data_IF_941943307202
#
_entry.id   IF_941943307202
#
_cell.length_a   1.000
_cell.length_b   1.000
_cell.length_c   1.000
_cell.angle_alpha   90.00
_cell.angle_beta   90.00
_cell.angle_gamma   90.00
#
_symmetry.space_group_name_H-M   'P 1'
#
loop_
_entity.id
_entity.type
_entity.pdbx_description
1 polymer ?
#
# COMPACT_ATOMS: atom_id res chain seq x y z
N UNK A 1 42.78 3.83 -2.18
CA UNK A 1 41.47 4.29 -1.16
C UNK A 1 41.02 3.34 -0.54
N UNK A 2 40.51 3.01 0.22
CA UNK A 2 39.37 1.75 0.81
C UNK A 2 37.50 2.79 0.32
N UNK A 3 36.72 1.35 0.39
CA UNK A 3 35.39 1.88 0.29
C UNK A 3 34.99 2.22 1.43
N UNK A 4 35.30 2.72 2.64
CA UNK A 4 35.07 3.22 3.55
C UNK A 4 35.72 5.21 3.35
N UNK A 5 36.80 5.01 2.90
CA UNK A 5 37.50 6.22 2.55
C UNK A 5 36.56 7.06 1.50
N UNK A 6 36.64 6.22 0.29
CA UNK A 6 35.31 6.41 -0.83
C UNK A 6 34.01 7.04 -0.49
N UNK A 7 33.84 6.57 0.31
CA UNK A 7 31.70 6.83 1.44
C UNK A 7 32.14 8.18 1.90
N UNK A 8 33.15 8.41 2.52
CA UNK A 8 33.60 10.05 3.24
C UNK A 8 33.96 10.81 2.41
N UNK A 9 34.38 10.51 1.71
CA UNK A 9 34.84 11.32 0.46
C UNK A 9 33.23 11.90 -0.22
N UNK A 10 32.64 10.37 -0.92
CA UNK A 10 31.56 11.09 -1.44
C UNK A 10 30.48 12.05 -0.51
N UNK A 11 30.41 11.64 0.52
CA UNK A 11 29.41 12.45 1.49
C UNK A 11 30.34 13.70 1.99
N UNK A 12 31.03 14.07 2.07
CA UNK A 12 31.73 15.36 2.13
C UNK A 12 31.52 16.08 0.90
N UNK A 13 31.67 15.47 -0.84
CA UNK A 13 31.11 16.03 -1.81
C UNK A 13 29.48 16.33 -2.16
N UNK A 14 28.88 15.50 -1.03
CA UNK A 14 27.30 15.78 -1.26
C UNK A 14 27.16 16.98 -0.36
N UNK A 15 27.62 16.73 0.87
CA UNK A 15 27.62 17.98 1.85
C UNK A 15 27.67 19.65 0.99
N UNK A 16 29.15 19.49 -0.03
CA UNK A 16 29.43 20.82 -0.58
C UNK A 16 28.56 21.17 -1.88
N UNK A 17 27.09 19.90 -2.15
CA UNK A 17 26.43 20.13 -3.30
C UNK A 17 26.85 19.40 -4.07
N UNK A 18 28.88 19.33 -4.17
CA UNK A 18 28.99 18.63 -5.29
C UNK A 18 28.50 16.91 -5.71
N UNK A 19 27.09 16.88 -5.96
CA UNK A 19 26.44 15.86 -6.29
C UNK A 19 27.62 14.89 -7.58
N UNK A 20 27.48 15.06 -8.70
CA UNK A 20 28.06 14.32 -9.75
C UNK A 20 29.54 13.83 -9.27
N UNK A 21 30.24 14.59 -8.93
CA UNK A 21 31.86 13.96 -7.71
C UNK A 21 31.21 13.01 -6.74
N UNK A 22 30.65 13.56 -5.79
CA UNK A 22 29.64 12.28 -4.65
C UNK A 22 29.14 10.95 -5.60
N UNK A 23 28.44 11.29 -6.94
CA UNK A 23 27.97 10.18 -7.60
C UNK A 23 29.23 9.17 -8.16
N UNK A 24 30.02 9.88 -8.89
CA UNK A 24 31.21 9.07 -8.73
C UNK A 24 32.16 8.63 -7.70
N UNK A 25 32.25 8.80 -6.42
CA UNK A 25 32.35 8.66 -5.66
C UNK A 25 31.99 7.33 -5.08
N UNK A 26 30.52 7.17 -4.93
CA UNK A 26 29.67 6.02 -4.70
C UNK A 26 29.84 4.54 -5.56
N UNK A 27 29.74 5.54 -7.28
CA UNK A 27 29.82 4.44 -8.24
C UNK A 27 31.21 3.89 -8.18
N UNK A 28 32.39 4.72 -7.95
CA UNK A 28 33.36 3.34 -7.55
C UNK A 28 33.46 2.83 -6.65
N UNK A 29 32.39 2.64 -5.56
CA UNK A 29 32.18 1.79 -4.27
C UNK A 29 31.73 0.71 -5.16
N UNK A 30 30.71 0.83 -5.57
CA UNK A 30 29.45 0.06 -6.12
C UNK A 30 30.38 -1.00 -7.45
N UNK A 31 30.65 -0.44 -8.12
CA UNK A 31 32.07 -1.21 -9.19
C UNK A 31 32.89 -1.91 -8.57
N UNK A 32 33.69 -1.58 -7.66
CA UNK A 32 34.13 -2.66 -6.91
C UNK A 32 33.79 -3.85 -6.32
N UNK A 33 32.49 -3.56 -5.49
CA UNK A 33 31.94 -4.45 -4.36
C UNK A 33 30.60 -5.01 -4.71
N UNK A 34 30.32 -4.81 -6.55
CA UNK A 34 29.04 -5.05 -6.96
C UNK A 34 28.67 -6.96 -6.95
N UNK A 35 28.08 -7.57 -5.99
CA UNK A 35 28.17 -8.89 -6.05
C UNK A 35 28.78 -9.70 -5.00
N UNK A 36 29.08 -8.45 -4.29
CA UNK A 36 30.06 -9.08 -2.59
C UNK A 36 28.91 -9.58 -1.57
N UNK A 37 29.68 -10.16 -0.63
CA UNK A 37 28.87 -11.61 0.17
C UNK A 37 28.34 -10.21 1.45
N UNK A 38 27.50 -11.12 2.74
CA UNK A 38 26.38 -10.41 3.24
C UNK A 38 27.73 -9.74 4.48
N UNK A 39 28.67 -9.37 4.77
CA UNK A 39 29.62 -8.22 5.50
C UNK A 39 29.66 -6.76 4.45
N UNK A 40 29.64 -6.89 3.35
CA UNK A 40 29.47 -5.79 2.42
C UNK A 40 27.88 -5.22 2.02
N UNK A 41 27.06 -6.09 2.55
CA UNK A 41 25.62 -5.29 2.10
C UNK A 41 25.15 -4.13 3.20
N UNK A 42 25.36 -4.06 4.00
CA UNK A 42 25.12 -2.93 4.95
C UNK A 42 25.84 -1.31 3.77
N UNK A 43 27.08 -1.61 3.58
CA UNK A 43 28.15 -0.37 2.89
C UNK A 43 26.92 -0.47 1.86
N UNK A 44 26.79 -1.30 0.77
CA UNK A 44 26.63 -1.41 -0.24
C UNK A 44 24.96 -0.53 -0.67
N UNK A 45 24.07 -1.51 0.83
CA UNK A 45 22.78 -0.17 1.21
C UNK A 45 22.86 1.27 1.16
N UNK A 46 23.90 1.42 2.15
CA UNK A 46 24.11 2.90 2.29
C UNK A 46 24.54 3.68 0.86
N UNK A 47 25.63 3.13 0.13
CA UNK A 47 26.11 3.29 -0.78
C UNK A 47 24.87 4.16 -1.83
N UNK A 48 23.90 3.11 -2.33
CA UNK A 48 22.89 3.30 -3.18
C UNK A 48 22.13 4.08 -2.90
N UNK A 49 21.61 3.91 -1.43
CA UNK A 49 21.18 5.07 -0.74
C UNK A 49 21.31 6.55 -1.25
N UNK A 50 22.89 6.83 -0.68
CA UNK A 50 23.13 8.23 -0.42
C UNK A 50 23.69 8.56 -2.64
N UNK A 51 23.52 7.29 -3.18
CA UNK A 51 23.87 8.39 -4.62
C UNK A 51 22.35 8.06 -5.47
N UNK A 52 21.41 7.96 -4.96
CA UNK A 52 19.90 7.72 -5.49
C UNK A 52 19.62 8.95 -4.83
N UNK A 53 20.07 9.78 -3.49
CA UNK A 53 19.79 11.03 -2.88
C UNK A 53 20.33 12.23 -4.03
N UNK A 54 21.79 12.14 -3.99
CA UNK A 54 22.51 12.76 -5.33
C UNK A 54 22.07 12.89 -6.34
N UNK A 55 21.16 11.81 -7.01
CA UNK A 55 20.26 11.88 -8.34
C UNK A 55 18.93 13.05 -8.58
N UNK A 56 18.06 12.33 -7.44
CA UNK A 56 17.16 13.36 -6.57
C UNK A 56 17.35 15.33 -6.58
N UNK A 57 18.78 15.00 -5.83
CA UNK A 57 19.02 16.62 -6.12
C UNK A 57 19.44 17.20 -7.41
N UNK A 58 19.40 16.02 -8.42
CA UNK A 58 20.05 16.42 -9.57
C UNK A 58 18.39 16.43 -10.68
N UNK A 59 17.79 16.23 -10.29
CA UNK A 59 16.00 15.30 -10.79
C UNK A 59 16.27 14.52 -11.86
N UNK A 60 17.72 13.54 -11.63
CA UNK A 60 17.37 12.18 -12.17
C UNK A 60 16.18 10.96 -11.58
N UNK A 61 15.44 11.57 -11.64
CA UNK A 61 14.87 10.35 -10.71
C UNK A 61 14.56 8.85 -11.27
N UNK A 62 14.70 8.47 -12.51
CA UNK A 62 14.60 7.53 -13.42
C UNK A 62 15.88 6.53 -12.29
N UNK A 63 17.69 7.19 -12.78
CA UNK A 63 18.34 6.37 -12.12
C UNK A 63 18.13 6.39 -10.00
N UNK A 64 17.32 7.56 -9.61
CA UNK A 64 16.88 7.66 -8.11
C UNK A 64 16.14 6.29 -8.03
N UNK A 65 15.29 5.69 -8.94
CA UNK A 65 14.67 4.44 -8.85
C UNK A 65 15.34 3.12 -9.15
N UNK A 66 15.93 3.42 -10.19
CA UNK A 66 16.60 2.16 -10.51
C UNK A 66 17.61 1.67 -9.18
N UNK A 67 18.37 2.89 -8.32
CA UNK A 67 19.55 2.75 -7.05
C UNK A 67 18.83 1.90 -5.88
N UNK A 68 16.84 2.36 -5.83
CA UNK A 68 16.77 2.08 -4.84
C UNK A 68 16.00 0.42 -5.01
N UNK A 69 15.60 0.78 -6.48
CA UNK A 69 14.84 -0.98 -6.36
C UNK A 69 16.10 -1.86 -6.67
N UNK A 70 16.88 -1.74 -7.23
CA UNK A 70 18.29 -2.67 -7.13
C UNK A 70 18.44 -2.82 -5.58
N UNK A 71 18.39 -2.39 -4.50
CA UNK A 71 18.86 -2.32 -3.26
C UNK A 71 17.68 -3.25 -2.82
N UNK A 72 16.39 -3.19 -3.00
CA UNK A 72 15.46 -3.74 -2.61
C UNK A 72 15.43 -5.64 -3.20
N UNK A 73 15.62 -5.17 -4.42
CA UNK A 73 15.87 -6.61 -4.97
C UNK A 73 16.79 -7.56 -4.72
N UNK A 74 18.26 -7.11 -4.48
CA UNK A 74 19.60 -7.53 -4.33
C UNK A 74 20.10 -7.77 -3.17
N UNK A 75 19.20 -6.85 -1.87
CA UNK A 75 20.32 -6.29 -0.44
C UNK A 75 19.25 -6.49 0.02
N UNK A 76 18.70 -8.01 0.78
CA UNK A 76 17.53 -8.21 1.75
C UNK A 76 17.54 -7.06 2.57
N UNK A 77 16.45 -6.77 3.23
CA UNK A 77 16.42 -6.39 4.39
C UNK A 77 16.65 -7.98 5.65
N UNK A 78 17.53 -7.45 6.47
CA UNK A 78 17.54 -8.76 7.56
C UNK A 78 16.34 -8.65 8.27
N UNK A 79 15.83 -10.11 8.97
CA UNK A 79 14.52 -10.19 9.80
C UNK A 79 14.61 -9.64 11.07
N UNK A 80 16.17 -9.11 11.74
CA UNK A 80 16.06 -8.58 12.44
C UNK A 80 17.58 -7.35 12.31
N UNK A 81 17.08 -6.06 11.93
CA UNK A 81 17.56 -5.22 11.61
C UNK A 81 18.59 -4.62 13.02
N UNK A 82 19.57 -3.86 12.51
CA UNK A 82 19.63 -3.07 14.12
C UNK A 82 19.11 -1.56 13.66
N UNK A 83 19.51 -0.64 14.39
CA UNK A 83 18.83 0.82 14.00
C UNK A 83 19.22 1.22 12.81
N UNK A 84 20.62 1.28 12.61
CA UNK A 84 21.19 1.88 11.31
C UNK A 84 20.48 1.14 10.15
N UNK A 85 20.51 -0.14 9.82
CA UNK A 85 19.87 -1.20 8.92
C UNK A 85 18.29 -0.25 8.67
N UNK A 86 17.64 -0.05 9.78
CA UNK A 86 16.29 0.23 9.85
C UNK A 86 16.04 1.85 9.16
N UNK A 87 17.25 2.71 9.58
CA UNK A 87 17.14 3.97 9.28
C UNK A 87 17.97 3.88 7.94
N UNK A 88 18.93 2.76 7.06
CA UNK A 88 19.12 2.86 5.51
C UNK A 88 17.88 2.51 4.73
N UNK A 89 17.34 1.79 5.33
CA UNK A 89 15.93 1.04 4.91
C UNK A 89 15.02 2.19 4.47
N UNK A 90 14.46 2.70 5.40
CA UNK A 90 13.52 4.04 5.22
C UNK A 90 14.24 5.04 4.37
N UNK A 91 15.79 5.30 4.54
CA UNK A 91 15.68 6.48 3.54
C UNK A 91 16.13 5.70 1.69
N UNK A 92 15.71 4.27 1.62
CA UNK A 92 15.67 3.66 0.41
C UNK A 92 13.98 4.16 -0.20
N UNK A 93 13.34 3.51 0.62
CA UNK A 93 12.02 4.45 0.62
C UNK A 93 11.71 5.56 0.25
N UNK A 94 11.79 6.14 1.19
CA UNK A 94 11.92 7.95 1.00
C UNK A 94 12.16 7.96 -0.52
N UNK A 95 13.68 7.48 -0.71
CA UNK A 95 13.99 8.15 -2.12
C UNK A 95 13.45 7.38 -3.26
N UNK A 96 12.69 6.26 -3.23
CA UNK A 96 11.79 5.70 -4.10
C UNK A 96 10.38 6.65 -4.00
N UNK A 97 9.81 6.38 -2.87
CA UNK A 97 8.86 7.59 -2.72
C UNK A 97 8.45 8.55 -3.70
N UNK A 98 9.76 10.03 -3.72
CA UNK A 98 10.12 10.93 -4.41
C UNK A 98 10.33 10.52 -5.74
N UNK A 99 11.05 9.77 -5.76
CA UNK A 99 11.33 9.39 -7.35
C UNK A 99 9.96 9.02 -8.29
N UNK A 100 8.83 8.09 -7.50
CA UNK A 100 7.98 7.67 -7.92
C UNK A 100 7.06 9.16 -8.21
N UNK A 101 6.84 9.56 -6.85
CA UNK A 101 5.91 11.14 -7.29
C UNK A 101 6.60 11.73 -8.71
N UNK A 102 7.66 12.11 -8.63
CA UNK A 102 7.70 12.96 -9.17
C UNK A 102 8.13 12.23 -10.91
N UNK A 103 8.10 11.19 -11.01
CA UNK A 103 7.39 9.97 -12.32
C UNK A 103 6.23 10.35 -12.64
N UNK A 104 4.92 10.42 -11.89
CA UNK A 104 3.76 10.37 -11.80
C UNK A 104 2.97 9.10 -11.45
N UNK A 105 3.96 8.36 -10.82
CA UNK A 105 3.98 7.05 -10.33
C UNK A 105 2.87 6.79 -9.14
N UNK A 106 1.59 7.74 -8.68
CA UNK A 106 1.46 7.65 -7.81
C UNK A 106 0.81 7.06 -6.78
N UNK A 107 0.52 5.87 -7.15
CA UNK A 107 0.09 4.79 -6.37
C UNK A 107 1.38 4.22 -5.89
N UNK A 108 2.77 3.56 -6.66
CA UNK A 108 3.54 3.45 -5.77
C UNK A 108 4.51 4.26 -5.06
N UNK A 109 4.17 5.60 -5.60
CA UNK A 109 4.96 6.94 -4.57
C UNK A 109 3.91 6.69 -2.80
N UNK A 110 2.52 6.63 -2.68
CA UNK A 110 1.87 6.44 -1.27
C UNK A 110 2.07 5.19 -1.22
N UNK A 111 2.18 4.09 -1.72
CA UNK A 111 2.79 2.88 -1.08
C UNK A 111 4.43 3.07 -0.55
N UNK A 112 4.94 3.72 -0.82
CA UNK A 112 6.41 3.79 -0.46
C UNK A 112 6.36 4.76 0.50
N UNK A 113 5.88 5.73 0.90
CA UNK A 113 4.77 6.60 2.27
C UNK A 113 4.79 5.63 3.32
N UNK A 114 3.65 4.62 2.68
CA UNK A 114 2.88 4.00 3.62
C UNK A 114 4.28 2.90 4.73
N UNK A 115 5.17 2.29 3.80
CA UNK A 115 6.22 2.03 4.56
C UNK A 115 7.07 2.86 5.49
N UNK A 116 7.75 3.68 4.59
CA UNK A 116 8.41 4.66 5.83
C UNK A 116 7.91 5.01 7.36
N UNK A 117 6.51 5.14 7.18
CA UNK A 117 5.62 5.60 7.86
C UNK A 117 5.68 4.52 9.59
N UNK A 118 5.18 3.41 8.55
CA UNK A 118 5.61 2.12 9.21
C UNK A 118 6.80 2.01 10.06
N UNK A 119 7.46 2.11 9.48
CA UNK A 119 9.17 2.21 9.73
C UNK A 119 9.38 3.53 10.99
N UNK A 120 8.80 4.02 10.91
CA UNK A 120 9.29 5.34 11.52
C UNK A 120 8.34 4.92 13.06
N UNK A 121 7.63 4.29 13.33
CA UNK A 121 6.67 3.80 14.62
C UNK A 121 5.94 5.14 15.11
N UNK A 122 5.56 5.88 14.23
CA UNK A 122 4.64 7.14 14.56
C UNK A 122 3.30 6.25 13.68
N UNK A 123 2.62 6.08 15.03
CA UNK A 123 1.15 5.85 15.21
C UNK A 123 0.47 6.71 14.43
N UNK A 124 0.35 7.01 13.04
CA UNK A 124 -1.22 7.07 12.62
C UNK A 124 -0.98 7.61 10.87
N UNK A 125 -1.02 6.48 10.47
CA UNK A 125 -2.15 6.91 9.36
C UNK A 125 -3.30 7.19 9.79
N UNK A 126 -3.44 8.85 9.42
CA UNK A 126 -4.64 9.06 9.58
C UNK A 126 -5.10 9.45 7.86
N UNK A 127 -6.03 9.07 7.27
CA UNK A 127 -6.59 9.05 5.99
C UNK A 127 -7.07 10.46 5.78
N UNK A 128 -6.15 11.67 5.60
CA UNK A 128 -6.52 12.50 4.74
C UNK A 128 -7.37 11.96 3.84
N UNK A 129 -8.96 12.61 3.78
CA UNK A 129 -9.07 12.80 2.42
C UNK A 129 -9.03 13.16 1.53
N UNK A 130 -7.72 13.05 1.24
CA UNK A 130 -7.51 14.17 -0.39
C UNK A 130 -8.59 13.87 -1.09
N UNK A 131 -9.10 14.60 -1.63
CA UNK A 131 -9.86 14.55 -2.67
C UNK A 131 -9.21 14.10 -3.86
N UNK A 132 -9.68 13.28 -4.50
CA UNK A 132 -8.88 12.33 -5.50
C UNK A 132 -8.09 13.02 -6.65
N UNK A 133 -7.13 12.79 -7.25
CA UNK A 133 -6.93 13.83 -8.27
C UNK A 133 -7.73 13.77 -9.10
N UNK A 134 -8.37 14.31 -10.40
CA UNK A 134 -9.26 14.50 -10.94
C UNK A 134 -9.44 13.44 -11.67
N UNK A 135 -10.52 12.51 -11.86
CA UNK A 135 -10.72 11.41 -12.63
C UNK A 135 -10.01 11.12 -14.18
N UNK A 136 -9.49 10.31 -14.22
CA UNK A 136 -8.39 10.40 -15.53
C UNK A 136 -9.70 9.39 -16.41
N UNK A 137 -10.53 10.15 -17.14
CA UNK A 137 -11.90 9.42 -18.42
C UNK A 137 -11.09 7.87 -18.01
N UNK A 138 -11.40 6.63 -18.14
CA UNK A 138 -10.91 5.74 -18.46
C UNK A 138 -11.35 6.08 -19.93
N UNK A 139 -10.45 5.23 -20.60
CA UNK A 139 -10.71 4.94 -22.37
C UNK A 139 -12.06 4.96 -22.46
N UNK A 140 -12.78 5.77 -23.78
CA UNK A 140 -14.00 6.20 -23.29
C UNK A 140 -15.08 5.27 -24.17
N UNK A 141 -14.76 3.89 -24.22
CA UNK A 141 -15.09 2.58 -24.35
C UNK A 141 -14.39 1.62 -23.94
N UNK A 142 -14.83 1.38 -22.31
CA UNK A 142 -14.67 0.54 -21.30
C UNK A 142 -16.48 -0.17 -21.20
N UNK A 143 -16.35 -1.32 -21.90
CA UNK A 143 -18.32 -1.75 -21.81
C UNK A 143 -18.47 -1.95 -20.14
N UNK A 144 -19.51 -1.65 -19.73
CA UNK A 144 -19.66 -1.43 -18.10
C UNK A 144 -21.12 -2.31 -18.46
N UNK A 145 -21.35 -2.91 -16.77
CA UNK A 145 -22.52 -3.46 -16.40
C UNK A 145 -22.67 -3.09 -15.30
N UNK A 146 -24.00 -2.91 -14.86
CA UNK A 146 -24.15 -2.90 -13.11
C UNK A 146 -24.28 -3.99 -12.71
N UNK A 147 -23.76 -3.96 -11.17
CA UNK A 147 -24.00 -4.93 -10.53
C UNK A 147 -23.94 -4.54 -8.71
N UNK A 148 -24.23 -5.39 -8.01
CA UNK A 148 -24.95 -4.98 -6.53
C UNK A 148 -23.50 -4.81 -6.03
N UNK A 149 -23.57 -3.88 -4.85
CA UNK A 149 -22.16 -3.64 -4.13
C UNK A 149 -22.96 -3.70 -2.68
N UNK A 150 -22.54 -4.47 -2.20
CA UNK A 150 -23.34 -4.44 -0.43
C UNK A 150 -22.23 -4.54 0.62
N UNK A 151 -22.24 -3.61 1.23
CA UNK A 151 -21.69 -3.49 2.50
C UNK A 151 -22.35 -3.82 3.73
N UNK A 152 -21.26 -5.07 4.99
CA UNK A 152 -22.09 -5.10 5.98
C UNK A 152 -20.87 -4.63 6.91
N UNK A 153 -21.44 -4.00 8.06
CA UNK A 153 -20.72 -3.26 8.86
C UNK A 153 -21.09 -4.14 10.43
N UNK A 154 -19.91 -4.55 10.53
CA UNK A 154 -20.00 -5.57 12.15
C UNK A 154 -19.93 -5.06 12.99
N UNK A 155 -20.97 -4.65 13.56
CA UNK A 155 -21.01 -4.41 15.49
C UNK A 155 -21.31 -5.20 16.72
N UNK A 156 -20.14 -5.25 17.88
CA UNK A 156 -20.32 -6.11 18.45
C UNK A 156 -19.19 -7.68 18.44
N UNK A 157 -19.22 -8.28 19.18
CA UNK A 157 -19.02 -9.16 19.57
C UNK A 157 -19.84 -10.65 19.13
N UNK A 158 -21.31 -10.14 18.47
CA UNK A 158 -22.13 -10.85 17.72
C UNK A 158 -21.68 -11.25 16.47
N UNK A 159 -21.58 -12.99 15.97
CA UNK A 159 -21.76 -13.10 14.86
C UNK A 159 -22.45 -13.13 13.47
N UNK A 160 -23.75 -12.51 14.17
CA UNK A 160 -25.02 -11.99 13.38
C UNK A 160 -25.07 -10.74 13.09
N UNK A 161 -24.59 -10.16 12.23
CA UNK A 161 -24.86 -8.48 11.72
C UNK A 161 -26.23 -8.38 12.27
N UNK A 162 -26.94 -7.24 12.67
CA UNK A 162 -28.09 -6.59 12.79
C UNK A 162 -28.02 -6.09 10.90
N UNK A 163 -29.14 -6.38 10.70
CA UNK A 163 -29.87 -5.21 9.06
C UNK A 163 -29.38 -3.80 9.35
N UNK A 164 -29.12 -3.51 10.39
CA UNK A 164 -29.61 -1.69 10.15
C UNK A 164 -28.14 -1.54 9.60
N UNK A 165 -27.13 -2.32 9.65
CA UNK A 165 -25.83 -1.46 9.26
C UNK A 165 -25.58 -2.14 8.10
N UNK A 166 -26.53 -2.58 6.94
CA UNK A 166 -26.04 -2.98 5.86
C UNK A 166 -26.51 -2.02 4.83
N UNK A 167 -25.14 -1.67 4.04
CA UNK A 167 -25.57 -0.49 2.67
C UNK A 167 -25.86 -1.57 1.87
N UNK A 168 -26.71 -0.91 0.34
CA UNK A 168 -26.60 -1.24 -1.12
C UNK A 168 -26.63 -0.58 -1.98
N UNK A 169 -25.91 -0.48 -3.02
CA UNK A 169 -25.42 0.19 -3.94
C UNK A 169 -25.38 -0.78 -4.96
N UNK A 170 -26.20 0.59 -6.18
CA UNK A 170 -25.93 -0.38 -7.86
C UNK A 170 -24.70 0.60 -8.35
N UNK A 171 -24.24 -0.49 -9.02
CA UNK A 171 -22.45 0.63 -9.57
C UNK A 171 -22.49 -0.34 -10.85
N UNK A 172 -21.26 0.75 -11.45
CA UNK A 172 -20.74 -0.45 -12.94
C UNK A 172 -19.66 -1.03 -12.55
N UNK A 173 -19.68 -1.98 -13.02
CA UNK A 173 -18.07 -3.17 -13.05
C UNK A 173 -17.90 -2.88 -14.98
N UNK A 174 -16.42 -3.03 -15.27
CA UNK A 174 -16.24 -3.37 -16.60
C UNK A 174 -16.50 -4.58 -16.80
N UNK A 175 -16.58 -5.14 -17.96
CA UNK A 175 -17.00 -6.35 -18.27
C UNK A 175 -15.71 -7.23 -18.62
N UNK A 176 -14.76 -6.85 -18.78
CA UNK A 176 -13.61 -7.63 -18.41
C UNK A 176 -13.55 -8.78 -17.51
N UNK A 177 -14.28 -7.97 -16.23
CA UNK A 177 -14.08 -8.58 -14.10
C UNK A 177 -15.48 -9.88 -14.68
N UNK A 178 -16.10 -9.51 -15.88
CA UNK A 178 -17.45 -10.83 -15.03
C UNK A 178 -17.16 -11.90 -15.78
N UNK A 179 -15.94 -12.31 -16.39
CA UNK A 179 -15.29 -13.75 -16.61
C UNK A 179 -15.30 -14.73 -15.60
N UNK A 180 -15.00 -15.94 -16.18
CA UNK A 180 -14.36 -16.78 -15.22
C UNK A 180 -13.34 -16.74 -14.22
N UNK A 181 -12.03 -16.05 -14.82
CA UNK A 181 -10.81 -15.27 -14.07
C UNK A 181 -11.21 -14.65 -13.26
N UNK A 182 -12.30 -13.55 -13.69
CA UNK A 182 -13.03 -12.26 -13.07
C UNK A 182 -11.58 -11.11 -12.83
N UNK A 183 -11.46 -11.20 -11.08
CA UNK A 183 -11.15 -10.06 -10.80
C UNK A 183 -9.41 -11.01 -10.35
N UNK A 184 -9.09 -12.28 -10.68
CA UNK A 184 -7.96 -13.26 -10.62
C UNK A 184 -6.85 -13.10 -11.77
N UNK A 185 -8.27 -12.23 -13.03
CA UNK A 185 -7.18 -12.12 -14.01
C UNK A 185 -6.24 -10.93 -14.05
N UNK A 186 -6.61 -10.04 -13.58
CA UNK A 186 -5.75 -8.48 -13.42
C UNK A 186 -6.13 -8.67 -11.36
N UNK A 187 -5.09 -9.19 -10.95
CA UNK A 187 -5.28 -9.00 -9.31
C UNK A 187 -4.93 -7.52 -8.97
N UNK A 188 -4.20 -6.55 -9.49
CA UNK A 188 -3.66 -5.35 -9.35
C UNK A 188 -4.88 -4.26 -9.92
N UNK A 189 -5.20 -4.06 -10.84
CA UNK A 189 -6.24 -3.85 -11.63
C UNK A 189 -7.75 -3.62 -10.76
N UNK A 190 -8.04 -5.26 -10.46
CA UNK A 190 -9.44 -5.62 -9.62
C UNK A 190 -8.72 -4.55 -8.26
N UNK A 191 -7.61 -4.79 -7.58
CA UNK A 191 -7.40 -4.20 -5.77
C UNK A 191 -7.71 -2.89 -6.44
N UNK A 192 -7.10 -2.16 -7.68
CA UNK A 192 -7.61 -0.56 -7.52
C UNK A 192 -9.02 -0.34 -8.07
N UNK A 193 -9.90 -1.12 -8.52
CA UNK A 193 -11.21 -1.37 -8.77
C UNK A 193 -11.78 -1.26 -7.38
N UNK A 194 -11.69 -2.40 -6.67
CA UNK A 194 -12.51 -2.45 -5.37
C UNK A 194 -12.04 -1.44 -4.34
N UNK A 195 -11.27 -1.18 -4.00
CA UNK A 195 -10.92 0.23 -3.45
C UNK A 195 -11.01 1.10 -3.91
N UNK A 196 -11.52 1.61 -5.03
CA UNK A 196 -12.23 2.80 -5.41
C UNK A 196 -14.14 2.94 -5.07
N UNK A 197 -14.43 1.70 -5.09
CA UNK A 197 -15.90 1.42 -4.44
C UNK A 197 -15.89 1.70 -2.97
N UNK A 198 -14.78 1.22 -2.07
CA UNK A 198 -14.40 1.55 -0.64
C UNK A 198 -14.24 2.72 -0.83
N UNK A 199 -12.98 3.35 -1.36
CA UNK A 199 -13.14 5.26 -1.27
C UNK A 199 -14.44 6.04 -1.44
N UNK A 200 -14.96 5.64 -2.18
CA UNK A 200 -16.41 6.29 -2.95
C UNK A 200 -17.72 6.43 -2.12
N UNK A 201 -17.70 5.15 -1.32
CA UNK A 201 -18.65 5.18 -0.16
C UNK A 201 -18.60 5.35 1.48
N UNK A 202 -16.77 4.75 1.46
CA UNK A 202 -16.39 5.26 3.13
C UNK A 202 -16.57 6.22 3.91
N UNK A 203 -17.23 7.47 2.98
CA UNK A 203 -17.49 8.37 4.07
C UNK A 203 -19.08 8.17 4.91
N UNK A 204 -20.14 7.97 3.84
CA UNK A 204 -21.19 7.63 4.31
C UNK A 204 -21.67 6.63 5.22
N UNK A 205 -20.33 5.54 5.14
CA UNK A 205 -20.97 4.28 5.77
C UNK A 205 -19.90 4.69 6.90
N UNK A 206 -18.93 5.75 7.54
CA UNK A 206 -18.10 6.31 8.31
C UNK A 206 -19.40 6.71 8.72
N UNK A 207 -19.71 8.07 8.68
CA UNK A 207 -20.56 9.28 9.33
C UNK A 207 -22.21 8.76 9.40
N UNK A 208 -22.77 7.19 9.12
CA UNK A 208 -23.65 6.96 9.27
C UNK A 208 -23.52 6.89 10.99
N UNK A 209 -22.84 6.64 11.85
CA UNK A 209 -22.82 6.40 13.59
C UNK A 209 -21.86 7.33 13.93
N UNK A 210 -22.26 8.12 14.96
CA UNK A 210 -21.38 9.23 15.66
C UNK A 210 -20.03 8.46 16.76
N UNK A 211 -20.53 7.24 16.99
CA UNK A 211 -19.42 6.44 17.70
C UNK A 211 -19.46 5.12 17.16
N UNK A 212 -18.39 4.84 16.24
CA UNK A 212 -18.27 3.28 16.20
C UNK A 212 -16.82 2.98 16.52
N UNK A 213 -17.14 1.72 17.60
CA UNK A 213 -16.35 0.66 18.69
C UNK A 213 -15.54 0.18 17.86
N UNK A 214 -14.07 -0.34 18.01
CA UNK A 214 -13.87 -1.37 17.75
C UNK A 214 -14.15 -2.33 18.27
N UNK A 215 -14.29 -3.61 16.52
CA UNK A 215 -15.29 -4.84 16.67
C UNK A 215 -14.24 -6.10 17.99
N UNK A 216 -12.99 -5.46 17.72
CA UNK A 216 -12.26 -6.97 18.73
C UNK A 216 -11.90 -6.03 19.81
N UNK A 217 -11.93 -5.05 20.58
CA UNK A 217 -11.75 -3.95 21.75
C UNK A 217 -12.46 -3.25 22.79
N UNK A 218 -13.45 -3.00 21.92
CA UNK A 218 -14.45 -1.65 21.82
C UNK A 218 -14.18 -0.44 22.52
N UNK A 219 -12.90 -0.26 22.17
CA UNK A 219 -12.50 1.37 22.27
C UNK A 219 -12.79 1.70 21.12
N UNK A 220 -13.05 3.01 20.84
CA UNK A 220 -13.43 3.99 19.47
C UNK A 220 -12.88 3.53 18.79
N UNK A 221 -13.12 3.39 17.42
CA UNK A 221 -12.61 2.88 16.19
C UNK A 221 -12.28 4.40 16.01
N UNK A 222 -10.66 4.11 14.92
CA UNK A 222 -10.02 4.97 14.20
C UNK A 222 -10.61 5.12 12.25
N UNK A 223 -11.39 4.00 11.91
CA UNK A 223 -10.85 4.02 10.88
C UNK A 223 -12.02 2.52 10.66
N UNK A 224 -12.57 2.26 9.15
CA UNK A 224 -13.33 1.63 8.93
C UNK A 224 -12.37 0.66 8.26
N UNK A 225 -12.23 -0.94 8.43
CA UNK A 225 -11.59 -2.10 7.64
C UNK A 225 -12.43 -2.70 6.55
N UNK A 226 -12.89 -2.34 5.54
CA UNK A 226 -13.12 -3.06 4.39
C UNK A 226 -12.40 -4.31 4.10
N UNK A 227 -13.03 -5.27 3.76
CA UNK A 227 -12.56 -6.49 2.82
C UNK A 227 -13.58 -6.93 1.47
N UNK A 228 -13.56 -6.35 0.51
CA UNK A 228 -14.75 -6.51 -0.44
C UNK A 228 -13.73 -7.64 -1.48
N UNK A 229 -15.20 -8.64 -1.42
CA UNK A 229 -15.42 -9.95 -2.17
C UNK A 229 -15.82 -9.69 -3.06
N UNK A 230 -15.93 -9.96 -4.79
CA UNK A 230 -15.99 -9.81 -5.54
C UNK A 230 -16.35 -11.18 -6.21
N UNK A 231 -17.92 -11.43 -6.82
CA UNK A 231 -18.76 -12.68 -6.88
C UNK A 231 -19.13 -11.81 -8.64
N UNK A 232 -18.37 -11.21 -9.14
CA UNK A 232 -18.42 -10.42 -10.63
C UNK A 232 -18.72 -11.88 -11.89
N UNK A 233 -18.16 -12.82 -11.38
CA UNK A 233 -18.82 -14.18 -12.47
C UNK A 233 -20.03 -14.52 -12.34
N UNK A 234 -20.49 -14.36 -11.09
CA UNK A 234 -22.19 -14.57 -11.09
C UNK A 234 -22.67 -14.09 -11.61
N UNK A 235 -24.52 -14.31 -12.42
CA UNK A 235 -25.55 -13.67 -12.52
C UNK A 235 -26.30 -13.06 -11.74
N UNK A 236 -27.25 -12.33 -11.23
CA UNK A 236 -25.87 -10.84 -11.64
C UNK A 236 -25.19 -10.60 -10.33
N UNK A 237 -24.36 -9.90 -11.23
CA UNK A 237 -23.05 -9.21 -10.54
C UNK A 237 -23.17 -8.97 -9.56
N UNK A 238 -22.27 -9.48 -8.31
CA UNK A 238 -22.10 -8.76 -7.05
C UNK A 238 -20.82 -8.56 -6.39
N UNK A 239 -20.37 -7.61 -6.09
CA UNK A 239 -19.73 -7.31 -4.51
C UNK A 239 -20.05 -7.48 -2.99
N UNK A 240 -19.78 -8.50 -2.25
CA UNK A 240 -19.95 -8.22 -0.68
C UNK A 240 -18.79 -7.87 0.09
N UNK A 241 -19.18 -6.80 0.38
CA UNK A 241 -18.16 -6.43 1.33
C UNK A 241 -18.07 -6.33 3.26
N UNK A 242 -17.46 -6.85 3.92
CA UNK A 242 -17.23 -6.48 5.11
C UNK A 242 -16.77 -5.56 5.36
N UNK A 243 -16.91 -4.69 6.37
CA UNK A 243 -16.87 -3.69 7.23
C UNK A 243 -16.17 -3.80 8.33
N UNK A 244 -15.66 -3.59 9.05
CA UNK A 244 -15.41 -3.66 10.86
C UNK A 244 -14.59 -2.09 11.08
N UNK A 245 -15.29 -1.88 11.96
CA UNK A 245 -15.04 -0.56 12.94
C UNK A 245 -13.43 -1.46 13.74
N UNK A 246 -12.50 -0.19 13.88
CA UNK A 246 -11.28 -0.85 14.19
C UNK A 246 -9.96 0.09 14.84
N UNK A 247 -9.78 0.18 16.07
CA UNK A 247 -9.18 1.22 16.69
C UNK A 247 -8.02 1.84 16.20
N UNK A 248 -7.05 0.95 15.47
CA UNK A 248 -5.94 1.23 15.04
C UNK A 248 -5.86 -0.08 13.79
N UNK A 249 -4.81 0.50 12.68
CA UNK A 249 -4.23 -0.01 11.82
C UNK A 249 -3.24 -1.12 11.87
N UNK A 250 -2.82 -2.35 11.25
CA UNK A 250 -1.61 -2.48 11.55
C UNK A 250 -1.24 -3.51 13.34
N UNK A 251 -2.23 -3.33 14.10
CA UNK A 251 -2.53 -3.77 15.23
C UNK A 251 -2.75 -5.25 15.00
N UNK A 252 -2.85 -5.74 16.41
CA UNK A 252 -3.70 -7.23 16.73
C UNK A 252 -5.16 -7.26 16.53
N UNK A 253 -5.46 -5.75 16.35
CA UNK A 253 -7.21 -5.66 16.08
C UNK A 253 -7.89 -5.83 14.90
N UNK A 254 -6.78 -5.04 14.07
CA UNK A 254 -6.99 -5.92 12.61
C UNK A 254 -6.53 -7.20 12.15
N UNK A 255 -5.71 -7.65 12.60
CA UNK A 255 -5.35 -9.18 12.19
C UNK A 255 -6.51 -9.92 13.01
N UNK A 256 -6.89 -10.04 14.22
CA UNK A 256 -8.23 -10.71 14.32
C UNK A 256 -9.27 -10.43 13.67
N UNK A 257 -9.78 -9.34 12.94
CA UNK A 257 -10.79 -8.76 12.05
C UNK A 257 -10.66 -9.19 10.78
N UNK A 258 -9.63 -9.43 10.56
CA UNK A 258 -9.17 -10.34 8.89
C UNK A 258 -9.41 -11.58 9.34
N UNK A 259 -8.83 -12.41 10.38
CA UNK A 259 -9.11 -13.33 10.33
C UNK A 259 -10.64 -14.47 10.69
N UNK A 260 -11.30 -13.53 11.71
CA UNK A 260 -12.80 -12.94 11.42
C UNK A 260 -13.83 -13.18 10.58
N UNK A 261 -13.16 -12.16 9.49
CA UNK A 261 -14.17 -12.21 7.99
C UNK A 261 -13.73 -12.92 7.66
N UNK A 262 -12.25 -13.96 7.69
CA UNK A 262 -12.27 -15.28 6.24
C UNK A 262 -12.86 -16.51 7.07
N UNK A 263 -13.09 -16.48 8.83
CA UNK A 263 -13.36 -17.67 9.05
C UNK A 263 -14.95 -17.49 8.53
N UNK A 264 -16.13 -15.91 8.85
CA UNK A 264 -17.38 -16.24 8.33
C UNK A 264 -17.48 -16.23 6.67
N UNK A 265 -16.71 -15.51 6.10
CA UNK A 265 -16.38 -16.35 4.65
C UNK A 265 -15.75 -17.76 4.62
N UNK A 266 -15.35 -18.63 5.32
CA UNK A 266 -15.59 -19.95 5.35
C UNK A 266 -16.50 -21.02 4.94
N UNK A 267 -17.43 -20.01 6.28
CA UNK A 267 -18.92 -20.88 6.14
C UNK A 267 -19.49 -20.49 5.33
N UNK A 268 -19.32 -20.18 4.12
CA UNK A 268 -20.39 -20.30 2.50
C UNK A 268 -21.17 -20.82 2.49
N UNK A 269 -22.23 -20.64 2.71
CA UNK A 269 -23.73 -20.98 3.10
C UNK A 269 -24.77 -20.08 3.00
N UNK A 270 -24.83 -18.96 3.66
CA UNK A 270 -25.45 -18.04 3.32
C UNK A 270 -25.28 -16.69 3.17
N UNK A 271 -25.00 -16.65 2.49
CA UNK A 271 -24.80 -14.85 1.47
C UNK A 271 -24.48 -14.51 0.15
N UNK A 272 -25.67 -15.80 -0.31
CA UNK A 272 -25.46 -15.90 -1.61
C UNK A 272 -26.94 -14.74 -1.79
N UNK A 273 -27.25 -14.30 -2.64
CA UNK A 273 -28.54 -13.60 -2.95
C UNK A 273 -29.56 -14.63 -2.60
N UNK A 274 -30.09 -13.48 -1.75
CA UNK A 274 -31.96 -14.39 -0.92
C UNK A 274 -32.36 -13.99 -2.08
N UNK A 275 -33.03 -14.83 -2.65
CA UNK A 275 -33.81 -14.07 -3.66
C UNK A 275 -35.56 -13.90 -3.03
N UNK A 276 -36.05 -12.35 -2.88
CA UNK A 276 -37.36 -12.23 -2.97
C UNK A 276 -38.34 -13.39 -3.53
#
# INVERSE_FOLDING_TARGET
MSAEALKELGNEHYEQKRYNEAIASYTTIIDRLGGAEAPTIPLLRTVYANRAQCYICLEDYERAKNDCLHVLENYPFPASPNADERRIMRKIHECLGVSYSHLRMFDEALEQQRIVEEMRGTRAYRPIIVDPPPERQAPSNVATRPFRYEVKVLEGASPIASNRDTFIYTEQVPVHFCGRAGLAANPSEAAHFLNSLVRKHYREIWDSSPRWNCVACDKRATLMLHTPQGHLHEDPPFIFDMAHPICESGGRCETNSRQDTNDIMSLRANFGPRTA
#
